data_IF_070425311893
#
_entry.id   IF_070425311893
#
_cell.length_a   1.000
_cell.length_b   1.000
_cell.length_c   1.000
_cell.angle_alpha   90.00
_cell.angle_beta   90.00
_cell.angle_gamma   90.00
#
_symmetry.space_group_name_H-M   'P 1'
#
loop_
_entity.id
_entity.type
_entity.pdbx_description
1 polymer ?
#
# COMPACT_ATOMS: atom_id res chain seq x y z
N UNK A 1 13.83 13.44 9.16
CA UNK A 1 13.18 13.47 7.82
C UNK A 1 11.98 13.24 7.87
N UNK A 2 11.07 13.41 8.53
CA UNK A 2 9.86 13.69 8.14
C UNK A 2 8.79 14.68 7.36
N UNK A 3 9.95 15.66 6.95
CA UNK A 3 9.00 16.58 5.74
C UNK A 3 9.32 16.19 4.39
N UNK A 4 9.59 15.13 3.95
CA UNK A 4 8.90 15.21 2.78
C UNK A 4 7.66 14.27 2.08
N UNK A 5 7.09 13.62 2.92
CA UNK A 5 6.01 12.64 3.22
C UNK A 5 5.13 13.16 2.80
N UNK A 6 4.54 14.27 3.62
CA UNK A 6 3.45 15.14 3.68
C UNK A 6 2.99 15.88 2.50
N UNK A 7 4.41 16.87 2.00
CA UNK A 7 3.83 17.09 0.23
C UNK A 7 3.46 16.36 -0.87
N UNK A 8 4.01 15.42 -0.64
CA UNK A 8 3.31 14.10 -1.37
C UNK A 8 2.04 13.52 -1.05
N UNK A 9 1.73 13.17 0.06
CA UNK A 9 0.86 12.64 0.25
C UNK A 9 -0.12 13.80 -0.32
N UNK A 10 -0.37 15.25 0.32
CA UNK A 10 -1.44 15.94 -0.22
C UNK A 10 -1.42 15.91 -1.69
N UNK A 11 -0.23 16.08 -2.59
CA UNK A 11 -0.77 16.07 -4.03
C UNK A 11 -1.23 14.74 -4.61
N UNK A 12 -0.49 13.95 -4.32
CA UNK A 12 -1.08 12.68 -4.99
C UNK A 12 -2.11 11.61 -4.24
N UNK A 13 -2.06 11.34 -3.12
CA UNK A 13 -3.31 10.83 -2.68
C UNK A 13 -4.87 11.03 -3.23
N UNK A 14 -5.28 12.64 -3.22
CA UNK A 14 -6.31 12.96 -4.01
C UNK A 14 -6.12 12.32 -5.01
N UNK A 15 -5.55 12.42 -6.15
CA UNK A 15 -5.46 12.52 -7.39
C UNK A 15 -5.85 10.82 -7.72
N UNK A 16 -4.71 10.08 -6.75
CA UNK A 16 -5.40 8.49 -7.31
C UNK A 16 -6.62 7.90 -6.41
N UNK A 17 -6.93 9.16 -5.49
CA UNK A 17 -8.49 8.56 -4.80
C UNK A 17 -9.27 8.48 -6.03
N UNK A 18 -9.16 9.83 -6.65
CA UNK A 18 -9.75 10.28 -7.85
C UNK A 18 -10.14 9.22 -8.93
N UNK A 19 -9.29 9.03 -9.31
CA UNK A 19 -9.07 8.09 -10.51
C UNK A 19 -9.51 6.68 -10.03
N UNK A 20 -9.12 6.03 -9.03
CA UNK A 20 -9.14 4.82 -8.28
C UNK A 20 -10.91 4.35 -7.57
N UNK A 21 -11.47 5.31 -6.93
CA UNK A 21 -12.65 5.23 -5.55
C UNK A 21 -14.00 5.44 -6.26
N UNK A 22 -13.68 6.16 -7.64
CA UNK A 22 -14.84 7.81 -8.34
C UNK A 22 -15.78 7.23 -7.20
N UNK A 23 -15.93 8.40 -6.38
CA UNK A 23 -17.04 6.98 -4.66
C UNK A 23 -18.15 8.01 -4.84
N UNK A 24 -18.04 8.99 -5.46
CA UNK A 24 -18.42 10.44 -5.33
C UNK A 24 -19.93 10.27 -6.35
N UNK A 25 -20.32 8.73 -7.05
CA UNK A 25 -21.41 9.61 -8.10
C UNK A 25 -22.72 9.31 -7.49
N UNK A 26 -23.15 9.60 -6.87
CA UNK A 26 -24.16 9.32 -5.62
C UNK A 26 -24.26 10.70 -4.62
N UNK A 27 -23.48 12.10 -4.82
CA UNK A 27 -23.63 13.23 -4.07
C UNK A 27 -23.92 14.53 -4.70
N UNK A 28 -23.79 15.59 -4.28
CA UNK A 28 -23.92 16.80 -5.22
C UNK A 28 -22.56 17.27 -4.86
N UNK A 29 -22.22 18.15 -6.35
CA UNK A 29 -21.39 18.88 -6.76
C UNK A 29 -20.55 19.36 -5.71
N UNK A 30 -21.62 19.91 -4.71
CA UNK A 30 -20.67 21.18 -3.53
C UNK A 30 -20.26 20.04 -2.09
N UNK A 31 -21.05 18.96 -1.73
CA UNK A 31 -20.94 18.01 -0.77
C UNK A 31 -19.62 17.52 -1.19
N UNK A 32 -19.34 17.07 -2.64
CA UNK A 32 -17.83 16.30 -3.16
C UNK A 32 -16.85 17.40 -2.72
N UNK A 33 -16.83 18.85 -3.08
CA UNK A 33 -15.55 19.15 -2.74
C UNK A 33 -15.87 19.98 -1.61
N UNK A 34 -16.88 20.16 -0.82
CA UNK A 34 -16.88 20.39 0.64
C UNK A 34 -15.88 19.21 1.58
N UNK A 35 -16.50 17.85 0.94
CA UNK A 35 -15.92 16.73 1.62
C UNK A 35 -14.19 16.50 1.41
N UNK A 36 -13.71 16.92 0.06
CA UNK A 36 -12.30 16.56 -0.16
C UNK A 36 -11.95 17.99 0.26
N UNK A 37 -12.49 19.15 0.54
CA UNK A 37 -11.44 20.37 1.17
C UNK A 37 -11.48 19.82 3.05
N UNK A 38 -12.77 19.20 3.10
CA UNK A 38 -12.38 19.54 5.00
C UNK A 38 -11.97 18.07 5.45
N UNK A 39 -11.37 16.65 3.93
CA UNK A 39 -10.86 15.49 4.75
C UNK A 39 -9.10 15.80 4.59
N UNK A 40 -9.23 17.08 3.45
CA UNK A 40 -7.39 17.55 3.14
C UNK A 40 -7.17 18.49 4.81
N UNK A 41 -8.55 19.15 4.73
CA UNK A 41 -8.04 20.35 5.84
C UNK A 41 -7.79 19.70 7.55
N UNK A 42 -8.74 18.58 7.22
CA UNK A 42 -8.56 17.94 8.83
C UNK A 42 -7.79 17.01 8.90
N UNK A 43 -6.86 16.31 7.66
CA UNK A 43 -5.82 15.46 7.47
C UNK A 43 -4.46 16.43 7.85
N UNK A 44 -4.67 18.07 7.31
CA UNK A 44 -3.93 18.86 8.16
C UNK A 44 -3.63 19.52 9.33
N UNK A 45 -4.87 19.30 10.28
CA UNK A 45 -4.79 19.55 11.52
C UNK A 45 -4.63 18.17 12.21
N UNK A 46 -4.69 17.00 12.03
CA UNK A 46 -4.14 16.38 12.71
C UNK A 46 -3.10 15.31 12.28
N UNK A 47 -1.95 16.24 11.58
CA UNK A 47 -0.82 15.40 11.57
C UNK A 47 0.49 16.51 11.65
N UNK A 48 -0.06 17.36 11.35
CA UNK A 48 1.27 18.87 12.60
C UNK A 48 0.41 20.11 12.87
N UNK A 49 0.40 20.21 14.40
CA UNK A 49 -0.40 20.99 15.02
C UNK A 49 0.61 22.90 14.98
N UNK A 50 1.95 22.77 14.11
CA UNK A 50 2.70 23.94 14.70
C UNK A 50 3.59 24.48 13.14
N UNK A 51 4.06 23.41 12.61
CA UNK A 51 4.87 23.92 10.87
C UNK A 51 3.99 24.34 9.84
N UNK A 52 2.81 23.95 9.35
CA UNK A 52 2.79 24.21 7.94
C UNK A 52 2.51 26.06 7.77
N UNK A 53 2.68 26.30 7.06
CA UNK A 53 2.53 27.92 6.75
C UNK A 53 1.09 27.54 5.65
N UNK A 54 0.54 28.79 6.69
CA UNK A 54 -0.89 29.44 5.93
C UNK A 54 -0.97 28.95 4.54
N UNK A 55 -0.34 29.32 3.59
CA UNK A 55 0.39 29.79 2.21
C UNK A 55 0.27 28.34 1.60
N UNK A 56 0.31 27.06 2.34
CA UNK A 56 0.22 26.25 1.57
C UNK A 56 -1.22 24.98 1.67
N UNK A 57 -1.69 25.50 2.81
CA UNK A 57 -2.81 25.26 2.57
C UNK A 57 -3.54 26.20 1.63
N UNK A 58 -3.62 26.95 1.29
CA UNK A 58 -4.46 27.66 0.00
C UNK A 58 -3.61 27.09 -1.12
N UNK A 59 -2.76 27.03 -1.20
CA UNK A 59 -1.69 26.25 -2.22
C UNK A 59 -2.29 24.76 -2.73
N UNK A 60 -2.53 23.97 -1.67
CA UNK A 60 -3.52 22.43 -1.25
C UNK A 60 -4.98 22.61 -1.78
N UNK A 61 -5.56 23.83 -1.38
CA UNK A 61 -6.68 24.02 -1.81
C UNK A 61 -7.16 24.63 -3.24
N UNK A 62 -6.13 25.37 -3.86
CA UNK A 62 -6.33 25.64 -5.29
C UNK A 62 -6.14 24.67 -5.95
N UNK A 63 -4.44 23.80 -5.51
CA UNK A 63 -4.73 22.07 -6.34
C UNK A 63 -5.44 21.34 -6.63
N UNK A 64 -6.57 21.01 -5.41
CA UNK A 64 -7.26 20.04 -5.00
C UNK A 64 -8.64 20.67 -5.56
N UNK A 65 -8.83 22.11 -6.23
CA UNK A 65 -10.03 22.73 -6.75
C UNK A 65 -9.86 22.20 -8.32
N UNK A 66 -8.83 22.73 -8.87
CA UNK A 66 -8.16 22.71 -9.70
C UNK A 66 -7.95 21.12 -10.30
N UNK A 67 -7.80 20.02 -10.04
CA UNK A 67 -7.83 18.79 -9.92
C UNK A 67 -9.38 18.25 -9.65
N UNK A 68 -10.42 18.81 -8.97
CA UNK A 68 -11.91 18.52 -9.24
C UNK A 68 -12.27 18.95 -10.38
N UNK A 69 -11.96 19.94 -10.85
CA UNK A 69 -12.32 20.41 -12.34
C UNK A 69 -11.89 20.06 -12.94
N UNK A 70 -10.81 19.41 -13.52
CA UNK A 70 -10.14 18.38 -13.60
C UNK A 70 -10.89 17.23 -14.10
N UNK A 71 -11.65 17.08 -12.77
CA UNK A 71 -12.18 15.22 -12.80
C UNK A 71 -12.71 14.94 -13.49
N UNK A 72 -13.81 15.58 -14.49
CA UNK A 72 -14.53 15.31 -15.90
C UNK A 72 -13.75 14.58 -16.91
N UNK A 73 -12.64 15.42 -16.94
CA UNK A 73 -11.45 15.50 -18.06
C UNK A 73 -11.06 14.32 -18.04
N UNK A 74 -10.55 14.35 -16.82
CA UNK A 74 -9.33 13.05 -15.95
C UNK A 74 -10.09 11.62 -16.18
N UNK A 75 -11.43 11.75 -15.52
CA UNK A 75 -12.26 10.37 -16.22
C UNK A 75 -12.39 10.03 -17.33
N UNK A 76 -12.95 10.98 -18.47
CA UNK A 76 -13.11 10.89 -19.36
C UNK A 76 -11.44 9.78 -20.04
N UNK A 77 -10.35 10.66 -19.61
CA UNK A 77 -9.07 10.45 -21.06
C UNK A 77 -8.50 8.72 -19.83
N UNK A 78 -9.47 8.55 -17.95
CA UNK A 78 -8.95 6.89 -17.98
C UNK A 78 -9.96 6.42 -18.31
N UNK A 79 -10.96 6.77 -18.50
CA UNK A 79 -12.19 5.95 -19.35
C UNK A 79 -11.82 4.95 -20.53
N UNK A 80 -11.16 5.79 -21.61
CA UNK A 80 -10.84 5.63 -22.76
C UNK A 80 -9.43 4.45 -22.61
N UNK A 81 -8.82 4.34 -21.75
CA UNK A 81 -7.56 3.98 -21.88
C UNK A 81 -8.03 2.55 -21.55
N UNK A 82 -7.01 1.70 -22.61
CA UNK A 82 -7.52 -0.19 -21.71
C UNK A 82 -7.41 -0.62 -20.38
N UNK A 83 -8.29 -1.64 -19.98
CA UNK A 83 -7.77 -1.88 -18.46
C UNK A 83 -6.60 -2.45 -18.31
N UNK A 84 -5.90 -2.74 -18.75
CA UNK A 84 -4.38 -3.60 -18.81
C UNK A 84 -3.22 -2.03 -18.36
N UNK A 85 -3.36 -1.02 -19.46
CA UNK A 85 -2.59 0.11 -19.30
C UNK A 85 -3.44 0.89 -17.82
N UNK A 86 -4.15 0.85 -17.35
CA UNK A 86 -4.73 1.36 -16.13
C UNK A 86 -3.80 0.59 -14.71
N UNK A 87 -4.19 -0.59 -14.85
CA UNK A 87 -3.80 -1.53 -13.36
C UNK A 87 -1.93 -0.93 -13.85
N UNK A 88 -0.97 -1.20 -15.00
CA UNK A 88 0.19 -0.64 -15.04
C UNK A 88 0.61 0.26 -14.50
N UNK A 89 -0.56 1.75 -14.92
CA UNK A 89 -0.32 3.20 -14.47
C UNK A 89 -0.02 3.06 -13.01
N UNK A 90 -1.57 2.03 -12.12
CA UNK A 90 -1.56 2.59 -11.11
C UNK A 90 -0.56 1.67 -10.19
N UNK A 91 0.25 0.55 -10.59
CA UNK A 91 0.99 -0.01 -10.31
C UNK A 91 2.50 0.74 -10.15
N UNK A 92 2.68 1.30 -11.05
CA UNK A 92 3.83 2.24 -11.72
C UNK A 92 3.69 3.35 -10.34
N UNK A 93 2.64 4.14 -9.89
CA UNK A 93 2.32 5.22 -9.41
C UNK A 93 2.80 4.63 -7.93
N UNK A 94 2.20 3.62 -7.69
CA UNK A 94 2.14 2.90 -6.05
C UNK A 94 3.26 2.51 -6.03
N UNK A 95 4.33 2.18 -6.79
CA UNK A 95 5.35 1.72 -6.41
C UNK A 95 6.38 3.42 -6.47
N UNK A 96 6.17 3.54 -7.53
CA UNK A 96 6.80 5.00 -7.20
C UNK A 96 6.48 5.88 -5.20
N UNK A 97 5.28 5.90 -5.09
CA UNK A 97 4.51 5.97 -4.13
C UNK A 97 5.72 5.28 -3.22
N UNK A 98 5.69 4.15 -3.10
CA UNK A 98 6.73 3.31 -2.14
C UNK A 98 8.35 3.51 -2.10
N UNK A 99 8.51 3.74 -3.27
CA UNK A 99 9.87 4.36 -3.18
C UNK A 99 10.15 5.53 -2.58
N UNK A 100 9.57 6.47 -3.20
CA UNK A 100 9.79 8.09 -2.38
C UNK A 100 9.97 8.06 -0.62
N UNK A 101 9.25 7.14 -0.25
CA UNK A 101 9.12 6.43 1.42
C UNK A 101 10.74 5.88 1.65
N UNK A 102 10.38 4.71 1.29
CA UNK A 102 11.71 4.03 1.20
C UNK A 102 12.34 3.31 0.49
N UNK A 103 13.32 3.86 -0.59
CA UNK A 103 13.73 3.60 -1.76
C UNK A 103 14.59 1.64 -1.37
N UNK A 104 15.31 1.71 -0.40
CA UNK A 104 15.67 0.37 -0.19
C UNK A 104 14.83 -0.75 0.09
N UNK A 105 13.61 -1.01 0.51
CA UNK A 105 12.55 -1.90 1.10
C UNK A 105 11.61 -1.76 -0.34
N UNK A 106 11.08 -1.49 -1.60
CA UNK A 106 10.94 -1.40 -2.70
C UNK A 106 11.37 -2.83 -2.83
N UNK A 107 12.46 -3.14 -3.04
CA UNK A 107 12.88 -4.62 -3.61
C UNK A 107 12.04 -5.71 -3.14
N UNK A 108 12.21 -5.46 -1.40
CA UNK A 108 11.46 -6.35 -0.45
C UNK A 108 10.31 -6.64 -0.79
N UNK A 109 9.39 -5.52 -1.47
CA UNK A 109 7.99 -5.56 -1.47
C UNK A 109 7.88 -6.53 -2.86
N UNK A 110 8.84 -6.30 -3.96
CA UNK A 110 8.54 -6.73 -5.14
C UNK A 110 8.92 -8.25 -5.41
N UNK A 111 9.91 -8.23 -4.10
CA UNK A 111 10.29 -10.19 -3.75
C UNK A 111 9.08 -10.56 -3.06
N UNK A 112 7.89 -9.90 -2.48
CA UNK A 112 7.19 -10.50 -1.53
C UNK A 112 5.87 -10.88 -2.57
N UNK A 113 6.14 -9.99 -3.88
CA UNK A 113 4.78 -10.11 -4.83
C UNK A 113 5.47 -11.17 -5.50
N UNK A 114 6.02 -11.63 -5.96
CA UNK A 114 7.18 -12.51 -6.78
C UNK A 114 6.54 -14.01 -5.85
N UNK A 115 7.44 -14.06 -4.87
CA UNK A 115 6.88 -15.05 -3.93
C UNK A 115 5.34 -15.28 -3.74
N UNK A 116 4.64 -14.62 -3.52
CA UNK A 116 2.84 -14.69 -3.31
C UNK A 116 2.72 -14.80 -4.75
N UNK A 117 2.69 -14.47 -5.32
CA UNK A 117 2.15 -14.51 -7.09
C UNK A 117 2.81 -16.08 -7.34
N UNK A 118 4.05 -16.71 -6.97
CA UNK A 118 4.31 -18.04 -7.24
C UNK A 118 3.55 -18.84 -6.37
N UNK A 119 3.90 -18.91 -5.46
CA UNK A 119 2.74 -19.65 -4.33
C UNK A 119 1.02 -19.54 -4.79
N UNK A 120 0.58 -18.26 -5.14
CA UNK A 120 -0.61 -18.27 -5.40
C UNK A 120 -0.69 -19.48 -6.63
N UNK A 121 -0.03 -19.56 -7.60
CA UNK A 121 -0.20 -20.28 -8.50
C UNK A 121 -0.12 -22.13 -8.55
N UNK A 122 0.88 -21.93 -7.71
CA UNK A 122 0.89 -23.42 -6.70
C UNK A 122 -0.31 -24.17 -6.46
N UNK A 123 -0.62 -22.83 -5.27
CA UNK A 123 -1.73 -23.70 -4.55
C UNK A 123 -2.93 -23.49 -5.20
N UNK A 124 -3.00 -22.73 -6.36
CA UNK A 124 -4.36 -22.72 -7.27
C UNK A 124 -4.35 -24.14 -7.96
N UNK A 125 -3.23 -24.82 -8.40
CA UNK A 125 -2.83 -26.45 -8.98
C UNK A 125 -3.80 -27.13 -7.48
N UNK A 126 -4.02 -27.28 -6.45
CA UNK A 126 -4.48 -27.74 -5.33
C UNK A 126 -5.07 -27.09 -4.39
N UNK A 127 -6.52 -26.46 -4.80
CA UNK A 127 -7.39 -25.99 -4.46
C UNK A 127 -8.29 -26.62 -3.13
N UNK A 128 -8.53 -26.88 -1.72
CA UNK A 128 -9.01 -27.48 -0.60
C UNK A 128 -8.49 -28.86 -0.72
N UNK A 129 -7.26 -29.27 -0.94
CA UNK A 129 -6.56 -30.21 -1.09
C UNK A 129 -5.75 -30.26 0.31
N UNK A 130 -5.28 -31.30 0.92
CA UNK A 130 -3.93 -31.16 1.87
C UNK A 130 -3.07 -30.81 1.17
N UNK A 131 -2.67 -30.87 0.60
CA UNK A 131 -1.71 -30.91 -0.29
C UNK A 131 -1.43 -28.56 -0.60
N UNK A 132 -2.54 -27.90 -1.07
CA UNK A 132 -2.73 -26.65 -0.81
C UNK A 132 -2.78 -26.59 0.45
N UNK A 133 -3.03 -27.21 1.53
CA UNK A 133 -3.35 -26.67 2.74
C UNK A 133 -1.77 -26.33 2.98
N UNK A 134 -1.14 -27.38 2.89
CA UNK A 134 0.79 -27.26 3.27
C UNK A 134 1.50 -26.51 2.46
N UNK A 135 0.91 -25.68 1.34
CA UNK A 135 1.47 -25.06 0.52
C UNK A 135 1.31 -23.31 1.28
N UNK A 136 0.08 -23.41 1.69
CA UNK A 136 -0.63 -21.93 2.71
C UNK A 136 0.45 -21.83 3.47
N UNK A 137 0.41 -23.02 4.25
CA UNK A 137 1.19 -22.83 5.67
C UNK A 137 2.77 -22.80 5.18
N UNK A 138 2.84 -22.74 4.10
CA UNK A 138 4.49 -22.79 4.63
C UNK A 138 4.66 -21.40 3.75
N UNK A 139 3.52 -20.39 2.96
CA UNK A 139 3.52 -19.05 2.75
C UNK A 139 3.47 -18.28 3.97
N UNK A 140 2.38 -18.67 4.85
CA UNK A 140 1.94 -17.93 6.32
C UNK A 140 3.09 -17.79 6.68
N UNK A 141 4.34 -19.07 6.70
CA UNK A 141 5.44 -18.86 7.88
C UNK A 141 6.49 -18.02 7.29
N UNK A 142 6.22 -18.58 5.69
CA UNK A 142 7.25 -17.28 5.22
C UNK A 142 6.69 -15.56 5.22
N UNK A 143 6.74 -15.48 5.18
CA UNK A 143 5.80 -13.75 5.08
C UNK A 143 5.29 -13.28 6.07
N UNK A 144 5.29 -14.32 7.37
CA UNK A 144 5.13 -14.31 9.07
C UNK A 144 6.81 -14.03 9.76
N UNK A 145 7.84 -14.74 8.89
CA UNK A 145 8.86 -14.63 9.14
C UNK A 145 9.69 -13.18 9.16
N UNK A 146 9.46 -12.61 7.55
CA UNK A 146 9.95 -11.47 6.91
C UNK A 146 9.27 -10.77 8.11
N UNK A 147 7.83 -10.38 8.33
CA UNK A 147 7.04 -9.59 9.02
C UNK A 147 7.55 -9.36 10.83
N UNK A 148 8.35 -10.96 10.98
CA UNK A 148 8.97 -11.20 12.35
C UNK A 148 9.82 -10.40 12.50
N UNK A 149 10.75 -10.02 12.00
CA UNK A 149 12.76 -10.32 11.56
C UNK A 149 12.42 -8.55 11.84
N UNK A 150 11.41 -7.88 10.67
CA UNK A 150 11.66 -6.42 11.00
C UNK A 150 11.07 -5.99 11.95
N UNK A 151 9.78 -6.34 12.62
CA UNK A 151 9.60 -6.00 13.90
C UNK A 151 9.89 -5.99 15.41
N UNK A 152 10.59 -6.83 14.97
CA UNK A 152 11.17 -8.14 16.89
C UNK A 152 12.30 -8.04 16.37
N UNK A 153 13.18 -8.10 15.74
CA UNK A 153 14.72 -8.37 15.81
C UNK A 153 15.51 -7.83 16.59
N UNK A 154 15.45 -6.38 16.84
CA UNK A 154 15.97 -5.85 17.59
C UNK A 154 15.32 -5.86 19.33
N UNK A 155 14.20 -5.91 19.81
CA UNK A 155 13.81 -6.34 20.50
C UNK A 155 13.91 -7.83 21.04
N UNK A 156 14.39 -8.70 20.75
CA UNK A 156 14.59 -10.40 20.72
C UNK A 156 16.33 -10.21 20.98
N UNK A 157 17.49 -9.46 20.41
CA UNK A 157 18.22 -9.03 20.69
C UNK A 157 18.51 -8.62 21.83
N UNK A 158 18.07 -7.33 22.20
CA UNK A 158 17.93 -6.78 23.28
C UNK A 158 17.36 -7.94 24.86
N UNK A 159 16.61 -8.15 24.42
CA UNK A 159 15.97 -9.40 25.81
C UNK A 159 17.59 -10.85 25.98
N UNK A 160 17.79 -11.42 24.63
CA UNK A 160 19.29 -12.15 24.69
C UNK A 160 19.73 -11.75 25.05
N UNK A 161 20.16 -10.67 24.92
CA UNK A 161 22.03 -9.82 25.37
C UNK A 161 22.31 -9.65 27.01
N UNK A 162 20.28 -9.10 27.55
CA UNK A 162 20.22 -9.22 29.13
C UNK A 162 20.14 -10.15 29.89
N UNK A 163 19.15 -10.96 29.30
CA UNK A 163 19.15 -12.66 29.99
C UNK A 163 20.11 -13.42 30.13
N UNK A 164 21.52 -13.47 28.67
CA UNK A 164 22.29 -14.69 28.61
C UNK A 164 23.80 -13.45 28.63
N UNK A 165 23.45 -12.40 28.60
CA UNK A 165 25.03 -11.69 28.94
C UNK A 165 25.86 -11.62 27.58
N UNK A 166 25.15 -12.00 26.26
CA UNK A 166 25.39 -12.01 25.14
C UNK A 166 25.70 -10.93 24.61
N UNK A 167 27.13 -10.82 23.35
CA UNK A 167 27.63 -9.57 23.09
C UNK A 167 26.90 -9.30 21.26
N UNK A 168 25.48 -9.73 21.31
CA UNK A 168 25.42 -9.89 19.78
C UNK A 168 24.75 -7.90 19.30
N UNK A 169 25.43 -8.05 18.10
CA UNK A 169 25.37 -6.87 17.79
C UNK A 169 23.69 -6.02 17.45
N UNK A 170 23.31 -4.93 18.25
CA UNK A 170 22.40 -4.62 18.00
C UNK A 170 22.10 -3.74 16.44
N UNK A 171 21.46 -4.41 15.50
CA UNK A 171 21.00 -3.74 14.70
C UNK A 171 19.62 -3.13 14.52
N UNK A 172 20.05 -1.58 14.62
CA UNK A 172 18.16 -1.37 14.82
C UNK A 172 17.90 -1.42 13.33
N UNK A 173 16.97 -2.28 12.92
CA UNK A 173 15.95 -2.94 11.95
C UNK A 173 15.17 -1.92 11.31
N UNK A 174 15.25 -0.91 10.60
CA UNK A 174 13.73 0.36 10.47
C UNK A 174 13.46 -0.68 9.97
N UNK A 175 11.85 -0.51 10.25
CA UNK A 175 10.61 -1.43 9.67
C UNK A 175 10.00 -0.46 8.60
N UNK A 176 9.81 -1.34 7.40
CA UNK A 176 9.54 -0.81 6.22
C UNK A 176 7.95 -0.22 6.03
N UNK A 177 7.45 0.79 5.46
CA UNK A 177 6.17 1.62 5.86
C UNK A 177 5.30 0.24 5.29
N UNK A 178 4.24 0.32 5.69
CA UNK A 178 3.25 -1.03 5.19
C UNK A 178 3.61 -2.07 4.91
N UNK A 179 4.38 -2.56 5.65
CA UNK A 179 5.20 -4.01 5.86
C UNK A 179 3.91 -5.03 6.35
N UNK A 180 2.95 -4.47 7.41
CA UNK A 180 1.68 -4.92 7.43
C UNK A 180 0.93 -5.56 6.77
N UNK A 181 0.33 -4.55 5.94
CA UNK A 181 -0.49 -4.39 5.20
C UNK A 181 -0.15 -5.18 3.36
N UNK A 182 0.83 -5.05 2.91
CA UNK A 182 1.02 -5.98 1.86
C UNK A 182 1.36 -7.29 2.28
N UNK A 183 2.45 -7.75 3.84
CA UNK A 183 2.18 -9.04 4.06
C UNK A 183 0.69 -9.48 4.19
N UNK A 184 -0.09 -9.02 4.78
CA UNK A 184 -1.72 -9.15 5.03
C UNK A 184 -2.89 -9.67 3.76
N UNK A 185 -2.87 -8.65 2.91
CA UNK A 185 -2.98 -8.47 1.09
C UNK A 185 -2.47 -9.60 0.61
N UNK A 186 -0.92 -10.31 0.80
CA UNK A 186 -0.69 -11.11 -0.07
C UNK A 186 -0.81 -12.91 0.65
N UNK A 187 -0.96 -12.68 2.05
CA UNK A 187 -1.39 -13.96 2.79
C UNK A 187 -2.94 -14.03 2.22
N UNK A 188 -3.74 -12.96 2.56
CA UNK A 188 -5.26 -13.12 2.14
C UNK A 188 -5.48 -13.81 0.56
N UNK A 189 -4.65 -13.46 -0.90
CA UNK A 189 -4.74 -13.63 -1.64
C UNK A 189 -4.14 -15.08 -1.91
N UNK A 190 -3.43 -15.27 -1.13
CA UNK A 190 -3.04 -17.30 -1.39
C UNK A 190 -3.97 -17.92 -0.45
N UNK A 191 -4.53 -17.70 0.34
CA UNK A 191 -5.39 -17.89 1.38
C UNK A 191 -6.82 -18.44 0.29
N UNK A 192 -7.09 -17.15 -0.28
CA UNK A 192 -8.43 -16.83 -1.07
C UNK A 192 -8.46 -18.18 -2.36
N UNK A 193 -7.26 -17.88 -2.72
CA UNK A 193 -7.03 -19.19 -4.10
C UNK A 193 -7.12 -20.17 -3.29
N UNK A 194 -6.62 -20.73 -2.33
CA UNK A 194 -6.58 -22.24 -1.69
C UNK A 194 -8.48 -22.45 -1.58
N UNK A 195 -8.71 -21.25 -0.56
CA UNK A 195 -10.46 -21.27 -0.28
C UNK A 195 -11.19 -22.27 -1.73
N UNK A 196 -10.96 -21.07 -2.71
CA UNK A 196 -11.34 -21.08 -3.89
C UNK A 196 -12.13 -20.19 -4.84
N UNK A 197 -12.24 -19.15 -3.43
CA UNK A 197 -13.24 -18.24 -3.53
C UNK A 197 -12.53 -16.92 -4.63
N UNK A 198 -11.17 -16.96 -5.14
CA UNK A 198 -10.91 -16.29 -6.56
C UNK A 198 -9.73 -17.08 -6.80
N UNK A 199 -9.79 -17.18 -8.47
CA UNK A 199 -9.30 -17.93 -9.13
C UNK A 199 -7.52 -17.39 -9.21
N UNK A 200 -6.60 -18.31 -9.44
CA UNK A 200 -5.20 -18.01 -9.43
C UNK A 200 -5.03 -17.00 -10.52
N UNK A 201 -4.52 -16.40 -10.49
CA UNK A 201 -3.98 -14.84 -11.31
C UNK A 201 -2.95 -15.40 -11.72
N UNK A 202 -3.02 -14.97 -12.91
CA UNK A 202 -1.98 -15.38 -13.76
C UNK A 202 -0.79 -14.51 -14.45
N UNK A 203 -1.55 -13.26 -14.33
CA UNK A 203 -0.84 -11.52 -14.72
C UNK A 203 -0.45 -11.17 -13.18
N UNK A 204 1.42 -11.08 -12.96
CA UNK A 204 1.45 -10.76 -12.08
C UNK A 204 2.00 -9.58 -11.83
N UNK A 205 1.48 -8.61 -12.58
CA UNK A 205 1.02 -7.01 -12.46
C UNK A 205 0.07 -7.01 -12.09
N UNK A 206 -1.15 -7.33 -12.05
CA UNK A 206 -2.46 -8.03 -11.49
C UNK A 206 -2.66 -8.28 -9.97
N UNK A 207 -1.65 -8.86 -9.57
CA UNK A 207 -1.29 -9.74 -7.66
C UNK A 207 -0.56 -8.30 -7.39
N UNK A 208 0.81 -8.09 -8.15
CA UNK A 208 1.59 -6.91 -7.67
C UNK A 208 0.88 -5.34 -7.39
N UNK A 209 -0.48 -5.20 -8.10
CA UNK A 209 -1.38 -3.74 -8.07
C UNK A 209 -2.25 -3.96 -6.75
N UNK A 210 -2.65 -5.29 -6.73
CA UNK A 210 -3.67 -5.62 -5.66
C UNK A 210 -2.46 -5.45 -3.89
N UNK A 211 -1.21 -5.99 -4.52
CA UNK A 211 -0.38 -6.18 -2.60
C UNK A 211 0.09 -4.56 -2.84
N UNK A 212 0.61 -4.01 -3.80
CA UNK A 212 1.28 -2.32 -3.65
C UNK A 212 0.19 -1.56 -3.90
N UNK A 213 -0.92 -1.48 -3.73
CA UNK A 213 -1.69 -0.56 -3.97
C UNK A 213 -2.06 0.70 -3.19
N UNK A 214 -1.21 1.39 -2.72
CA UNK A 214 -1.16 2.53 -1.86
C UNK A 214 -2.03 3.05 -0.86
N UNK A 215 -3.65 3.12 -1.49
CA UNK A 215 -4.57 3.78 -0.78
C UNK A 215 -4.64 3.01 0.47
N UNK A 216 -4.52 1.46 -0.11
CA UNK A 216 -5.10 0.53 1.29
C UNK A 216 -4.04 0.09 1.98
N UNK A 217 -2.53 0.85 1.26
CA UNK A 217 -1.32 0.38 2.39
C UNK A 217 -1.34 2.09 3.77
N UNK A 218 -1.95 2.36 3.62
CA UNK A 218 -2.28 3.57 4.50
C UNK A 218 -3.38 4.07 4.99
N UNK A 219 -4.50 3.57 4.68
CA UNK A 219 -5.80 3.40 5.29
C UNK A 219 -6.15 2.78 6.43
N UNK A 220 -5.28 1.91 7.13
CA UNK A 220 -5.41 0.69 8.17
C UNK A 220 -3.96 1.03 9.08
#
# INVERSE_FOLDING_TARGET
MVFSSSIFLFAFLPLVLLLYFNPLNRVSRATKFFVLCTAGMLGIMYFSPEDIPVSWIFYGAVALFGLYLCKDWINRIWNSTERAARNLILLIFSLAFYAWGEPKYILLLLVSILLNYGMGLWVGKYPQKTTGKWLVGVTVLANVAIFFYFKYMTFVFTELNEAFSLDLPLKNVVLPIGISFYTFQALSYVVDVYRGEVKSEKNPLKVGLYIALFPQLIAG
#
